data_IF_721946015150
#
_entry.id   IF_721946015150
#
_cell.length_a   1.000
_cell.length_b   1.000
_cell.length_c   1.000
_cell.angle_alpha   90.00
_cell.angle_beta   90.00
_cell.angle_gamma   90.00
#
_symmetry.space_group_name_H-M   'P 1'
#
loop_
_entity.id
_entity.type
_entity.pdbx_description
1 polymer ?
#
# COMPACT_ATOMS: atom_id res chain seq x y z
N UNK A 1 -16.47 -13.96 3.08
CA UNK A 1 -14.89 -14.92 2.18
C UNK A 1 -14.37 -13.78 1.27
N UNK A 2 -13.15 -12.84 2.16
CA UNK A 2 -12.12 -12.60 1.78
C UNK A 2 -11.43 -13.29 0.16
N UNK A 3 -11.19 -12.08 -0.58
CA UNK A 3 -10.62 -12.88 -1.82
C UNK A 3 -9.14 -13.31 -1.37
N UNK A 4 -8.39 -13.80 -1.52
CA UNK A 4 -6.81 -14.16 -1.43
C UNK A 4 -5.95 -13.03 -2.38
N UNK A 5 -5.19 -12.19 -1.88
CA UNK A 5 -4.35 -11.06 -1.95
C UNK A 5 -3.50 -11.97 -3.56
N UNK A 6 -2.60 -10.97 -4.11
CA UNK A 6 -2.07 -11.03 -5.55
C UNK A 6 -1.20 -9.89 -5.79
N UNK A 7 -0.29 -10.00 -6.42
CA UNK A 7 0.44 -8.93 -7.05
C UNK A 7 -0.38 -7.72 -7.82
N UNK A 8 -1.36 -8.50 -8.69
CA UNK A 8 -2.76 -7.50 -9.21
C UNK A 8 -3.36 -6.49 -8.63
N UNK A 9 -3.62 -7.38 -7.27
CA UNK A 9 -4.53 -6.67 -5.79
C UNK A 9 -4.72 -5.48 -5.74
N UNK A 10 -5.37 -4.62 -5.94
CA UNK A 10 -5.53 -2.92 -5.59
C UNK A 10 -4.97 -2.79 -4.45
N UNK A 11 -4.14 -1.42 -4.70
CA UNK A 11 -3.62 -1.24 -3.01
C UNK A 11 -4.80 -0.69 -2.02
N UNK A 12 -5.97 -0.44 -2.53
CA UNK A 12 -6.79 -0.29 -1.70
C UNK A 12 -7.25 -1.54 -0.92
N UNK A 13 -7.23 -2.66 -1.62
CA UNK A 13 -7.52 -4.08 -1.17
C UNK A 13 -6.80 -4.78 -0.12
N UNK A 14 -5.86 -4.51 -0.56
CA UNK A 14 -4.24 -4.55 0.29
C UNK A 14 -5.04 -3.77 1.67
N UNK A 15 -4.86 -2.54 1.59
CA UNK A 15 -5.23 -1.60 2.81
C UNK A 15 -6.24 -2.32 3.64
N UNK A 16 -7.43 -2.24 2.89
CA UNK A 16 -8.63 -2.72 3.38
C UNK A 16 -8.23 -4.84 4.16
N UNK A 17 -7.27 -5.08 3.85
CA UNK A 17 -6.97 -6.39 4.56
C UNK A 17 -6.44 -6.31 5.99
N UNK A 18 -6.80 -6.75 7.05
CA UNK A 18 -6.50 -6.48 8.64
C UNK A 18 -5.35 -7.26 8.82
N UNK A 19 -4.58 -7.53 8.16
CA UNK A 19 -3.24 -8.27 7.85
C UNK A 19 -2.46 -7.03 7.57
N UNK A 20 -2.47 -7.13 6.50
CA UNK A 20 -2.17 -6.42 5.62
C UNK A 20 -1.76 -4.73 5.64
N UNK A 21 -3.01 -4.26 5.80
CA UNK A 21 -3.33 -2.86 6.52
C UNK A 21 -2.40 -2.21 7.06
N UNK A 22 -2.38 -2.68 8.61
CA UNK A 22 -1.34 -2.29 9.30
C UNK A 22 -0.11 -2.04 9.15
N UNK A 23 0.21 -3.08 8.44
CA UNK A 23 2.12 -3.56 7.70
C UNK A 23 1.91 -2.41 6.91
N UNK A 24 1.68 -2.29 6.02
CA UNK A 24 1.35 -0.73 4.65
C UNK A 24 1.22 0.10 5.27
N UNK A 25 0.36 0.44 6.36
CA UNK A 25 -0.02 1.68 7.26
C UNK A 25 1.65 1.96 7.93
N UNK A 26 1.94 1.59 8.51
CA UNK A 26 3.47 1.74 9.43
C UNK A 26 4.49 1.62 8.21
N UNK A 27 4.59 0.85 7.25
CA UNK A 27 5.93 1.41 6.08
C UNK A 27 5.69 2.62 5.33
N UNK A 28 4.43 3.21 5.49
CA UNK A 28 4.14 4.77 4.95
C UNK A 28 4.09 5.72 5.96
N UNK A 29 4.24 5.35 7.09
CA UNK A 29 4.23 6.38 8.48
C UNK A 29 5.45 6.01 8.51
N UNK A 30 6.45 5.42 8.37
CA UNK A 30 7.83 5.40 8.17
C UNK A 30 8.54 6.16 7.34
N UNK A 31 7.77 6.43 6.36
CA UNK A 31 8.12 7.46 4.75
C UNK A 31 8.11 8.91 5.30
N UNK A 32 6.94 9.32 6.31
CA UNK A 32 6.31 10.30 6.32
C UNK A 32 6.81 11.58 7.47
N UNK A 33 7.70 11.25 8.28
CA UNK A 33 8.61 11.46 9.34
C UNK A 33 9.76 12.63 8.62
N UNK A 34 9.61 13.66 8.71
CA UNK A 34 9.04 15.46 8.20
C UNK A 34 9.81 16.05 7.51
N UNK A 35 9.24 16.54 6.72
CA UNK A 35 9.61 17.95 5.96
C UNK A 35 8.24 19.00 5.47
N UNK A 36 7.12 18.07 5.20
CA UNK A 36 6.07 18.69 4.61
C UNK A 36 4.80 17.92 4.59
N UNK A 37 4.17 17.69 5.97
CA UNK A 37 2.95 17.15 6.31
C UNK A 37 1.99 18.28 5.86
N UNK A 38 2.49 19.44 5.46
CA UNK A 38 1.74 20.33 5.39
C UNK A 38 1.41 20.57 3.60
N UNK A 39 2.28 20.14 2.83
CA UNK A 39 2.35 20.53 1.10
C UNK A 39 1.28 18.98 0.76
N UNK A 40 1.45 17.74 1.50
CA UNK A 40 0.44 16.52 1.53
C UNK A 40 -1.33 16.67 1.53
N UNK A 41 -1.58 17.36 2.22
CA UNK A 41 -2.94 17.30 3.33
C UNK A 41 -3.56 18.58 2.08
N UNK A 42 -2.75 19.43 1.12
CA UNK A 42 -3.03 20.43 0.13
C UNK A 42 -3.02 19.69 -1.78
N UNK A 43 -2.46 18.19 -1.48
CA UNK A 43 -2.96 17.27 -2.77
C UNK A 43 -4.14 16.48 -2.66
N UNK A 44 -4.70 16.31 -1.32
CA UNK A 44 -5.21 15.22 -1.32
C UNK A 44 -7.23 15.68 -1.92
N UNK A 45 -6.65 15.75 -3.19
CA UNK A 45 -7.51 15.67 -4.09
C UNK A 45 -7.80 14.13 -3.80
N UNK A 46 -8.92 13.47 -3.23
CA UNK A 46 -10.04 12.42 -2.94
C UNK A 46 -9.94 11.64 -4.09
N UNK A 47 -9.92 11.79 -5.28
CA UNK A 47 -10.11 11.56 -6.66
C UNK A 47 -8.90 10.78 -6.89
N UNK A 48 -7.30 11.40 -6.90
CA UNK A 48 -6.11 10.89 -6.62
C UNK A 48 -5.37 9.72 -6.47
N UNK A 49 -6.09 10.13 -5.10
CA UNK A 49 -5.96 8.99 -3.62
C UNK A 49 -6.40 7.88 -3.97
N UNK A 50 -7.94 7.59 -4.40
CA UNK A 50 -8.64 6.94 -4.79
C UNK A 50 -8.22 6.23 -6.25
N UNK A 51 -7.86 6.80 -7.24
CA UNK A 51 -7.17 6.76 -8.16
C UNK A 51 -5.91 6.09 -8.21
N UNK A 52 -5.14 6.51 -7.04
CA UNK A 52 -4.01 5.77 -6.54
C UNK A 52 -4.63 4.07 -5.72
N UNK A 53 -5.18 4.18 -5.07
CA UNK A 53 -5.85 2.76 -4.41
C UNK A 53 -6.47 1.90 -5.18
N UNK A 54 -6.61 2.36 -6.45
CA UNK A 54 -6.94 1.57 -7.49
C UNK A 54 -5.51 0.35 -8.57
N UNK A 55 -4.85 1.51 -8.13
CA UNK A 55 -3.45 0.22 -9.13
C UNK A 55 -3.07 -0.60 -7.86
N UNK A 56 -2.40 -1.55 -8.80
CA UNK A 56 -1.77 -2.94 -8.59
C UNK A 56 -1.02 -2.57 -7.06
N UNK A 57 -0.97 -3.63 -6.38
CA UNK A 57 0.13 -3.14 -5.02
C UNK A 57 1.54 -3.62 -6.04
N UNK A 58 1.37 -4.67 -7.06
CA UNK A 58 2.74 -5.21 -7.97
C UNK A 58 3.60 -3.36 -8.16
N UNK A 59 2.91 -2.19 -8.76
CA UNK A 59 3.32 -1.67 -9.49
C UNK A 59 4.26 -0.41 -8.73
N UNK A 60 3.61 -0.32 -7.13
CA UNK A 60 4.51 0.01 -6.76
C UNK A 60 6.32 0.20 -6.44
N UNK A 61 6.66 -1.44 -6.22
CA UNK A 61 8.14 -1.69 -6.78
C UNK A 61 8.70 -0.66 -7.46
N UNK A 62 8.06 -0.36 -8.39
CA UNK A 62 8.75 0.43 -9.60
C UNK A 62 8.36 2.30 -9.40
N UNK A 63 7.78 2.67 -8.45
CA UNK A 63 7.53 3.74 -8.02
C UNK A 63 9.25 4.61 -7.61
N UNK A 64 9.42 5.79 -7.72
CA UNK A 64 10.97 6.04 -7.35
C UNK A 64 10.29 7.28 -6.00
N UNK A 65 10.95 6.54 -4.72
CA UNK A 65 10.61 7.62 -3.23
C UNK A 65 9.84 6.51 -2.48
N UNK A 66 9.84 5.11 -3.27
CA UNK A 66 9.10 4.25 -2.22
C UNK A 66 10.32 3.40 -1.74
N UNK A 67 10.52 3.02 -0.75
CA UNK A 67 11.34 1.79 -0.23
C UNK A 67 10.91 0.37 -0.38
N UNK A 68 9.97 -0.08 -0.95
CA UNK A 68 9.24 -1.30 -0.89
C UNK A 68 9.69 -1.65 -2.10
N UNK A 69 10.16 -3.34 -1.52
CA UNK A 69 10.94 -3.92 -2.93
C UNK A 69 9.70 -5.36 -2.95
N UNK A 70 10.06 -5.65 -4.31
CA UNK A 70 8.92 -6.80 -4.62
C UNK A 70 8.96 -7.98 -3.44
N UNK A 71 10.34 -8.44 -3.26
CA UNK A 71 10.00 -9.64 -2.02
C UNK A 71 9.38 -9.08 -0.96
N UNK A 72 9.50 -7.69 -0.27
CA UNK A 72 8.84 -7.14 0.85
C UNK A 72 7.18 -7.57 0.37
N UNK A 73 6.96 -6.70 -0.64
CA UNK A 73 5.27 -7.49 -1.08
C UNK A 73 5.12 -8.98 -1.18
N UNK A 74 5.81 -9.64 -1.81
CA UNK A 74 5.38 -11.01 -1.89
C UNK A 74 5.44 -11.86 -0.59
N UNK A 75 6.09 -11.09 0.52
CA UNK A 75 5.94 -11.61 1.73
C UNK A 75 4.79 -11.31 2.61
N UNK A 76 4.23 -10.17 2.03
CA UNK A 76 3.19 -9.37 2.64
C UNK A 76 1.82 -10.30 2.02
N UNK A 77 1.97 -10.52 0.97
CA UNK A 77 1.06 -11.24 0.60
C UNK A 77 0.70 -12.66 1.04
N UNK A 78 2.22 -13.26 0.62
CA UNK A 78 1.93 -14.84 1.26
C UNK A 78 1.37 -14.35 2.86
N UNK A 79 1.96 -13.41 3.93
CA UNK A 79 1.38 -13.70 5.35
C UNK A 79 0.05 -13.66 5.51
N UNK A 80 -0.41 -12.68 4.14
CA UNK A 80 -2.15 -12.43 4.33
C UNK A 80 -2.83 -13.47 3.73
N UNK A 81 -2.44 -14.33 2.92
CA UNK A 81 -2.58 -15.08 2.40
C UNK A 81 -2.94 -16.25 3.19
N UNK A 82 -1.66 -16.54 4.00
CA UNK A 82 -1.96 -17.32 5.26
C UNK A 82 -2.84 -17.15 6.27
N UNK A 83 -3.24 -15.88 6.67
CA UNK A 83 -4.22 -15.43 7.37
C UNK A 83 -5.99 -15.60 6.94
N UNK A 84 -6.25 -16.12 5.92
CA UNK A 84 -7.59 -16.33 5.21
C UNK A 84 -7.91 -17.85 5.36
#
# INVERSE_FOLDING_TARGET
>A
MRLPLDMNSSIGEVMAHPFAGPIVQQALAGLSEPQDAAGASMMEGDGMEKMMASFPIGRIVGFPGIPVTREQIEQLIAGANAQG
#
